data_IF_610373460114
#
_entry.id   IF_610373460114
#
_cell.length_a   1.000
_cell.length_b   1.000
_cell.length_c   1.000
_cell.angle_alpha   90.00
_cell.angle_beta   90.00
_cell.angle_gamma   90.00
#
_symmetry.space_group_name_H-M   'P 1'
#
loop_
_entity.id
_entity.type
_entity.pdbx_description
1 polymer ?
#
# COMPACT_ATOMS: atom_id res chain seq x y z
N UNK A 1 3.42 6.31 28.61
CA UNK A 1 3.88 5.79 27.33
C UNK A 1 2.93 4.34 26.95
N UNK A 2 2.11 4.97 25.58
CA UNK A 2 1.83 3.56 24.63
C UNK A 2 2.65 2.92 23.93
N UNK A 3 3.20 1.90 24.40
CA UNK A 3 3.65 0.51 23.48
C UNK A 3 3.54 0.61 22.44
N UNK A 4 3.41 0.79 20.94
CA UNK A 4 2.95 0.63 19.66
C UNK A 4 2.91 -1.55 19.97
N UNK A 5 1.59 -1.78 20.52
CA UNK A 5 1.94 -3.36 20.00
C UNK A 5 1.69 -4.13 19.02
N UNK A 6 3.10 -4.65 18.55
CA UNK A 6 3.16 -5.25 16.82
C UNK A 6 2.32 -6.48 17.21
N UNK A 7 1.34 -7.33 16.39
CA UNK A 7 0.11 -8.65 16.25
C UNK A 7 0.55 -9.02 15.05
N UNK A 8 0.81 -10.88 15.28
CA UNK A 8 0.66 -11.34 14.37
C UNK A 8 -0.56 -11.19 13.26
N UNK A 9 0.24 -11.22 11.89
CA UNK A 9 -1.13 -10.93 10.82
C UNK A 9 -1.17 -9.46 10.47
N UNK A 10 -0.76 -8.47 11.19
CA UNK A 10 -0.38 -7.32 11.06
C UNK A 10 0.35 -6.63 9.86
N UNK A 11 -0.04 -5.71 8.91
CA UNK A 11 0.45 -5.32 8.27
C UNK A 11 1.38 -3.78 8.45
N UNK A 12 2.34 -3.71 7.86
CA UNK A 12 3.57 -2.67 8.22
C UNK A 12 3.81 -1.99 6.90
N UNK A 13 4.59 -0.78 6.69
CA UNK A 13 4.77 -0.22 5.44
C UNK A 13 6.53 -0.18 6.04
N UNK A 14 7.37 0.23 5.04
CA UNK A 14 9.03 0.50 5.74
C UNK A 14 9.09 2.03 4.56
N UNK A 15 10.12 2.51 5.11
CA UNK A 15 10.06 4.17 4.74
C UNK A 15 10.25 4.29 3.00
N UNK A 16 10.69 3.68 2.64
CA UNK A 16 11.16 3.27 1.08
C UNK A 16 9.74 2.41 0.76
N UNK A 17 8.74 2.52 0.89
CA UNK A 17 7.35 2.17 0.32
C UNK A 17 6.96 1.10 0.35
N UNK A 18 7.75 -0.21 0.93
CA UNK A 18 7.55 -1.41 0.64
C UNK A 18 6.39 -1.70 1.59
N UNK A 19 5.83 -3.29 1.65
CA UNK A 19 4.78 -3.51 2.19
C UNK A 19 5.34 -4.70 2.89
N UNK A 20 5.33 -5.08 4.67
CA UNK A 20 5.15 -6.40 5.04
C UNK A 20 4.44 -6.75 5.90
N UNK A 21 3.87 -7.87 6.04
CA UNK A 21 2.92 -8.89 7.27
C UNK A 21 4.08 -9.50 8.05
N UNK A 22 3.69 -9.06 9.30
CA UNK A 22 4.11 -9.99 10.34
C UNK A 22 3.66 -11.24 10.52
N UNK A 23 4.31 -11.89 10.35
CA UNK A 23 4.53 -13.84 10.99
C UNK A 23 4.13 -14.08 11.69
N UNK A 24 4.98 -13.06 13.03
CA UNK A 24 5.41 -13.66 14.25
C UNK A 24 6.09 -12.79 15.04
N UNK A 25 6.25 -13.16 16.98
CA UNK A 25 7.06 -12.43 17.09
C UNK A 25 8.02 -13.41 17.98
N UNK A 26 9.52 -13.39 18.17
CA UNK A 26 9.97 -14.08 18.63
C UNK A 26 11.16 -13.15 19.67
N UNK A 27 11.80 -14.16 20.12
CA UNK A 27 12.92 -13.67 21.40
C UNK A 27 14.48 -14.13 20.92
N UNK A 28 15.59 -13.33 20.59
CA UNK A 28 16.68 -13.91 20.25
C UNK A 28 17.41 -14.81 21.34
N UNK A 29 17.38 -15.96 21.33
CA UNK A 29 17.98 -16.94 22.18
C UNK A 29 19.57 -16.27 22.64
N UNK A 30 20.13 -15.64 22.13
CA UNK A 30 21.79 -15.46 22.45
C UNK A 30 21.62 -13.72 23.60
N UNK A 31 20.89 -12.81 22.62
CA UNK A 31 20.58 -11.44 23.49
C UNK A 31 19.47 -11.29 24.31
N UNK A 32 18.18 -12.17 23.85
CA UNK A 32 17.29 -12.08 25.03
C UNK A 32 16.47 -10.85 24.54
N UNK A 33 16.61 -10.02 23.19
CA UNK A 33 16.14 -9.39 22.27
C UNK A 33 14.75 -9.36 22.35
N UNK A 34 13.76 -8.59 21.92
CA UNK A 34 12.16 -8.90 21.34
C UNK A 34 12.48 -8.91 19.80
N UNK A 35 11.70 -9.71 19.11
CA UNK A 35 12.26 -9.97 17.61
C UNK A 35 11.02 -9.92 16.88
N UNK A 36 10.87 -9.31 15.28
CA UNK A 36 9.79 -9.31 14.64
C UNK A 36 10.23 -9.91 13.35
N UNK A 37 9.08 -11.30 13.18
CA UNK A 37 9.46 -12.24 12.43
C UNK A 37 8.27 -11.53 10.98
N UNK A 38 9.05 -11.26 10.20
CA UNK A 38 8.04 -10.51 9.09
C UNK A 38 8.45 -10.96 7.24
N UNK A 39 7.43 -11.34 6.45
CA UNK A 39 7.39 -11.29 5.10
C UNK A 39 7.17 -9.84 4.39
N UNK A 40 8.08 -10.08 3.40
CA UNK A 40 7.74 -9.14 2.43
C UNK A 40 6.85 -9.59 1.16
N UNK A 41 5.69 -8.45 1.36
CA UNK A 41 4.73 -8.64 -0.11
C UNK A 41 4.95 -8.54 -1.68
N UNK A 42 6.41 -8.57 -1.62
CA UNK A 42 6.51 -8.58 -2.87
C UNK A 42 6.85 -10.05 -3.68
N UNK A 43 7.27 -10.00 -4.89
CA UNK A 43 6.71 -11.27 -5.81
C UNK A 43 7.75 -12.61 -5.21
N UNK A 44 8.88 -12.37 -4.11
CA UNK A 44 10.04 -13.30 -3.81
C UNK A 44 9.64 -13.88 -2.50
N UNK A 45 8.39 -13.15 -1.95
CA UNK A 45 7.98 -13.68 -0.47
C UNK A 45 8.97 -14.34 0.44
N UNK A 46 10.04 -13.21 0.24
CA UNK A 46 11.36 -13.43 1.15
C UNK A 46 10.87 -12.78 3.06
N UNK A 47 11.43 -13.15 3.89
CA UNK A 47 11.25 -13.81 5.47
C UNK A 47 12.16 -13.26 5.52
N UNK A 48 12.44 -12.30 7.34
CA UNK A 48 13.11 -11.52 7.72
C UNK A 48 12.72 -11.05 9.14
N UNK A 49 13.93 -11.14 9.59
CA UNK A 49 13.86 -10.49 11.09
C UNK A 49 14.96 -9.39 11.34
N UNK A 50 14.11 -8.59 12.53
CA UNK A 50 14.65 -7.28 13.00
C UNK A 50 13.98 -7.22 14.24
N UNK A 51 14.98 -6.35 15.20
CA UNK A 51 14.42 -5.90 16.48
C UNK A 51 13.33 -5.01 16.67
N UNK A 52 12.47 -5.44 17.71
CA UNK A 52 11.34 -5.21 17.28
C UNK A 52 10.97 -3.57 18.10
N UNK A 53 12.16 -3.22 18.40
CA UNK A 53 12.56 -1.52 18.62
C UNK A 53 12.41 -0.82 17.53
N UNK A 54 13.59 -1.72 16.70
CA UNK A 54 14.04 -1.20 15.18
C UNK A 54 12.64 -0.49 14.12
N UNK A 55 12.06 -1.95 14.80
CA UNK A 55 10.94 -1.94 13.25
C UNK A 55 9.57 -0.82 13.86
N UNK A 56 9.38 -1.30 15.28
CA UNK A 56 7.85 0.33 15.46
C UNK A 56 8.60 1.28 14.93
N UNK A 57 9.81 1.49 15.35
CA UNK A 57 10.31 3.04 15.42
C UNK A 57 10.41 3.33 13.79
N UNK A 58 10.44 2.49 12.88
CA UNK A 58 10.56 2.97 11.20
C UNK A 58 9.63 2.26 10.80
N UNK A 59 8.72 1.56 11.35
CA UNK A 59 7.81 1.46 10.44
C UNK A 59 5.88 2.27 11.01
N UNK A 60 5.68 1.91 9.71
CA UNK A 60 3.94 2.80 9.72
C UNK A 60 3.13 1.03 10.09
N UNK A 61 2.31 1.52 10.54
CA UNK A 61 0.94 0.37 10.46
C UNK A 61 -0.12 0.58 9.96
N UNK A 62 -0.39 -0.17 8.76
CA UNK A 62 -1.28 -0.17 7.88
C UNK A 62 -2.33 -0.24 8.17
N UNK A 63 -3.40 0.17 8.34
CA UNK A 63 -4.84 0.27 8.52
C UNK A 63 -6.06 -0.93 7.78
N UNK A 64 -6.87 -1.66 8.29
CA UNK A 64 -7.20 -2.51 7.77
C UNK A 64 -8.12 -1.88 6.78
N UNK A 65 -8.72 -0.68 6.78
CA UNK A 65 -9.66 0.25 5.90
C UNK A 65 -8.97 0.55 4.64
N UNK A 66 -7.49 0.78 4.77
CA UNK A 66 -6.82 1.35 3.69
C UNK A 66 -6.56 -0.02 3.26
N UNK A 67 -6.48 -1.01 3.40
CA UNK A 67 -6.12 -2.30 2.95
C UNK A 67 -7.15 -2.77 1.91
N UNK A 68 -8.20 -2.81 2.45
CA UNK A 68 -9.23 -2.88 1.85
C UNK A 68 -9.99 -2.36 0.47
N UNK A 69 -9.40 -1.08 0.74
CA UNK A 69 -9.84 0.12 0.00
C UNK A 69 -8.69 -0.56 -1.26
N UNK A 70 -7.52 -0.40 -1.15
CA UNK A 70 -6.69 -0.85 -2.47
C UNK A 70 -6.54 -2.44 -2.93
N UNK A 71 -7.27 -3.05 -2.28
CA UNK A 71 -7.57 -4.37 -2.60
C UNK A 71 -8.91 -4.29 -3.38
N UNK A 72 -9.89 -3.64 -3.06
CA UNK A 72 -11.06 -3.40 -4.20
C UNK A 72 -10.26 -2.39 -5.28
N UNK A 73 -9.69 -1.71 -5.08
CA UNK A 73 -9.30 -1.06 -6.37
C UNK A 73 -8.54 -1.73 -7.69
N UNK A 74 -7.67 -2.63 -6.62
CA UNK A 74 -7.34 -3.35 -7.60
C UNK A 74 -7.54 -4.41 -8.25
N UNK A 75 -8.74 -5.02 -7.73
CA UNK A 75 -9.88 -6.16 -8.40
C UNK A 75 -10.69 -5.45 -9.21
N UNK A 76 -10.70 -3.92 -9.75
CA UNK A 76 -11.77 -3.50 -10.44
C UNK A 76 -10.17 -3.55 -11.89
N UNK A 77 -11.26 -3.97 -13.00
CA UNK A 77 -10.82 -4.26 -14.31
C UNK A 77 -10.68 -3.16 -15.38
N UNK A 78 -11.91 -2.98 -15.33
CA UNK A 78 -12.37 -1.39 -15.76
C UNK A 78 -12.26 -0.03 -15.75
N UNK A 79 -11.64 0.61 -16.52
CA UNK A 79 -11.29 2.07 -16.44
C UNK A 79 -12.74 2.84 -15.89
N UNK A 80 -13.69 2.67 -16.18
CA UNK A 80 -14.68 3.43 -16.10
C UNK A 80 -15.11 3.09 -14.78
N UNK A 81 -14.97 1.74 -13.67
CA UNK A 81 -15.48 1.79 -12.94
C UNK A 81 -14.20 1.94 -11.89
N UNK A 82 -12.95 1.97 -12.20
CA UNK A 82 -12.13 2.72 -11.58
C UNK A 82 -12.14 4.51 -11.17
N UNK A 83 -12.58 4.57 -12.01
CA UNK A 83 -12.79 6.63 -11.90
C UNK A 83 -13.74 6.70 -10.76
N UNK A 84 -15.32 5.74 -11.42
CA UNK A 84 -16.04 6.31 -10.20
C UNK A 84 -15.98 5.70 -8.63
N UNK A 85 -14.61 4.81 -8.91
CA UNK A 85 -14.18 4.22 -7.28
C UNK A 85 -13.19 5.07 -6.81
N UNK A 86 -12.50 6.01 -7.74
CA UNK A 86 -11.85 7.05 -7.17
C UNK A 86 -12.45 7.79 -6.43
N UNK A 87 -13.71 8.41 -7.19
CA UNK A 87 -14.34 9.70 -6.68
C UNK A 87 -15.29 9.43 -6.14
N UNK A 88 -15.86 8.21 -5.55
CA UNK A 88 -16.72 7.53 -4.24
C UNK A 88 -15.78 7.62 -3.52
N UNK A 89 -15.25 7.37 -3.15
CA UNK A 89 -13.97 6.98 -1.88
C UNK A 89 -13.30 8.23 -1.90
N UNK A 90 -13.26 9.53 -2.42
CA UNK A 90 -12.48 10.69 -2.56
C UNK A 90 -11.76 10.90 -0.99
N UNK A 91 -12.85 11.09 -0.25
CA UNK A 91 -12.33 11.10 1.01
C UNK A 91 -11.35 10.48 2.22
N UNK A 92 -11.67 9.28 1.50
CA UNK A 92 -10.96 7.95 2.11
C UNK A 92 -9.82 7.52 1.47
N UNK A 93 -9.36 8.19 -0.06
CA UNK A 93 -8.13 8.17 -0.29
C UNK A 93 -6.89 8.51 0.18
N UNK A 94 -5.84 8.03 0.74
CA UNK A 94 -4.98 8.23 0.87
C UNK A 94 -3.57 8.30 0.66
N UNK A 95 -2.75 9.49 0.98
CA UNK A 95 -1.46 9.25 0.18
C UNK A 95 -0.80 7.60 -0.49
N UNK A 96 -0.93 7.31 0.70
CA UNK A 96 -0.56 5.63 0.39
C UNK A 96 -1.38 4.53 -0.75
N UNK A 97 -2.64 4.79 -0.93
CA UNK A 97 -3.76 4.82 -1.61
C UNK A 97 -3.23 5.11 -2.92
N UNK A 98 -2.76 6.24 -3.33
CA UNK A 98 -2.36 7.11 -4.23
C UNK A 98 -1.56 6.42 -4.84
N UNK A 99 -0.20 6.34 -4.14
CA UNK A 99 1.44 5.52 -5.15
C UNK A 99 0.82 4.02 -5.02
N UNK A 100 -0.28 3.14 -4.73
CA UNK A 100 -0.33 1.86 -5.04
C UNK A 100 -1.43 1.85 -6.29
N UNK A 101 -2.23 2.50 -6.55
CA UNK A 101 -2.91 2.82 -7.37
C UNK A 101 -2.11 3.53 -8.63
N UNK A 102 -1.29 4.35 -8.65
CA UNK A 102 -0.53 5.08 -9.38
C UNK A 102 0.49 3.98 -9.97
N UNK A 103 1.21 2.79 -9.45
CA UNK A 103 2.10 1.92 -9.36
C UNK A 103 1.34 0.55 -10.20
N UNK A 104 0.45 0.35 -9.89
CA UNK A 104 -0.83 -0.27 -10.32
C UNK A 104 -1.13 -0.42 -11.39
N UNK A 105 -1.20 0.68 -12.50
CA UNK A 105 -1.52 1.63 -13.28
C UNK A 105 -0.54 1.65 -14.12
N UNK A 106 0.72 1.33 -13.98
CA UNK A 106 2.19 2.18 -14.28
C UNK A 106 2.47 3.53 -14.85
N UNK A 107 1.41 4.60 -13.90
CA UNK A 107 1.28 6.02 -13.83
C UNK A 107 2.70 6.39 -12.74
N UNK A 108 3.09 6.97 -13.43
CA UNK A 108 4.47 8.01 -12.99
C UNK A 108 4.01 8.89 -12.68
N UNK A 109 4.21 9.24 -11.12
CA UNK A 109 3.56 10.17 -10.16
C UNK A 109 4.51 11.42 -10.19
N UNK A 110 4.81 12.54 -10.97
CA UNK A 110 5.20 13.97 -10.67
C UNK A 110 4.89 14.55 -9.91
N UNK A 111 4.12 15.17 -8.98
CA UNK A 111 3.81 15.40 -8.30
C UNK A 111 4.05 15.28 -6.86
N UNK A 112 4.45 16.50 -5.77
CA UNK A 112 4.19 16.56 -5.17
C UNK A 112 2.53 16.44 -3.88
N UNK A 113 1.91 17.19 -4.14
CA UNK A 113 0.70 17.59 -3.97
C UNK A 113 -0.54 16.38 -3.95
N UNK A 114 -1.23 15.59 -3.02
CA UNK A 114 -1.76 14.53 -2.65
C UNK A 114 -3.43 15.33 -4.10
N UNK A 115 -4.16 16.11 -3.99
CA UNK A 115 -5.10 16.70 -4.73
C UNK A 115 -3.91 16.60 -5.83
N UNK A 116 -2.97 17.33 -6.52
CA UNK A 116 -2.76 17.24 -7.93
C UNK A 116 -2.33 15.81 -8.60
N UNK A 117 -1.53 15.24 -7.94
CA UNK A 117 -1.34 13.19 -8.01
C UNK A 117 -2.78 12.64 -8.49
N UNK A 118 -3.86 12.95 -6.77
CA UNK A 118 -5.59 12.67 -7.45
C UNK A 118 -6.17 13.13 -8.95
N UNK A 119 -5.60 14.28 -8.77
CA UNK A 119 -6.46 14.87 -10.41
C UNK A 119 -5.73 14.07 -11.49
N UNK A 120 -4.41 14.47 -11.74
CA UNK A 120 -3.76 13.28 -12.95
C UNK A 120 -3.84 12.11 -12.82
N UNK A 121 -3.94 11.21 -11.86
CA UNK A 121 -4.64 9.90 -11.96
C UNK A 121 -5.85 9.64 -12.69
N UNK A 122 -7.00 10.79 -12.24
CA UNK A 122 -8.22 10.87 -12.58
C UNK A 122 -7.85 10.93 -14.43
N UNK A 123 -6.99 12.19 -14.87
CA UNK A 123 -6.85 11.92 -15.94
C UNK A 123 -6.39 11.20 -16.90
N UNK A 124 -5.44 10.76 -15.94
CA UNK A 124 -5.00 9.62 -17.09
C UNK A 124 -5.86 7.91 -16.85
N UNK A 125 -6.78 7.61 -16.54
CA UNK A 125 -8.02 6.81 -16.36
C UNK A 125 -8.59 7.53 -17.72
N UNK A 126 -9.18 8.16 -17.62
CA UNK A 126 -9.73 9.05 -18.56
C UNK A 126 -8.97 9.18 -20.20
N UNK A 127 -7.87 9.69 -20.03
CA UNK A 127 -6.65 8.72 -21.41
C UNK A 127 -6.91 7.57 -21.72
N UNK A 128 -6.75 6.85 -20.67
CA UNK A 128 -6.96 5.33 -21.30
C UNK A 128 -7.87 4.92 -21.72
N UNK A 129 -9.29 5.24 -21.13
CA UNK A 129 -10.45 4.98 -21.83
C UNK A 129 -10.86 5.80 -23.59
N UNK A 130 -10.36 6.88 -23.03
CA UNK A 130 -10.41 7.04 -24.61
C UNK A 130 -9.32 6.44 -25.79
N UNK A 131 -8.66 6.38 -25.36
CA UNK A 131 -7.79 5.17 -26.49
C UNK A 131 -7.93 3.54 -26.70
N UNK A 132 -8.67 3.39 -25.65
CA UNK A 132 -9.16 1.72 -25.57
C UNK A 132 -10.76 1.36 -26.10
N UNK A 133 -11.43 2.65 -25.56
CA UNK A 133 -12.58 2.71 -26.75
C UNK A 133 -12.74 2.86 -28.07
N UNK A 134 -11.57 3.09 -28.69
CA UNK A 134 -11.16 3.39 -29.89
C UNK A 134 -10.87 2.39 -30.75
N UNK A 135 -10.72 1.10 -30.13
CA UNK A 135 -10.70 -0.04 -30.49
C UNK A 135 -11.87 -0.95 -30.82
N UNK A 136 -13.14 -0.15 -31.47
CA UNK A 136 -14.10 -0.71 -32.27
C UNK A 136 -13.66 -1.60 -33.01
N UNK A 137 -13.48 -3.21 -33.48
CA UNK A 137 -13.48 -4.16 -34.30
C UNK A 137 -14.54 -3.60 -35.68
#
# INVERSE_FOLDING_TARGET
MEYKTVTKGECYRFPEGKQCQVMELATDFQTGEEMVVYKENDKEEKVYVRTLVSFIKEMEKVSDEDMRLIEDFLDIVENEQKLYFLQKHKKDITEKFMSIAAQSMDFAEKETSMEMRYQELLHFIRMKMKYEGGRLH
#
